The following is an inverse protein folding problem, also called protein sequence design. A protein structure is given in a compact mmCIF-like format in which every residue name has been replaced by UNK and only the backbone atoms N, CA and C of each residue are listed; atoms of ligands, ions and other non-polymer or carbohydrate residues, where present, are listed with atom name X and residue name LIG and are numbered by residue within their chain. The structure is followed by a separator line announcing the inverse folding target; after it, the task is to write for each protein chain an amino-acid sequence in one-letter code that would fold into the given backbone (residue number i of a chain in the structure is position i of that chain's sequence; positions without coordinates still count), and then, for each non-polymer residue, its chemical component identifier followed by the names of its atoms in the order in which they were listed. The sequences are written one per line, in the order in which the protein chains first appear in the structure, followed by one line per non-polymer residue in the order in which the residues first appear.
data_IF_392945795342
#
_entry.id   IF_392945795342
#
_cell.length_a   1.000
_cell.length_b   1.000
_cell.length_c   1.000
_cell.angle_alpha   90.00
_cell.angle_beta   90.00
_cell.angle_gamma   90.00
#
_symmetry.space_group_name_H-M   'P 1'
#
loop_
_entity.id
_entity.type
_entity.pdbx_description
1 polymer ?
#
# COMPACT_ATOMS: atom_id res chain seq x y z
N UNK A 1 -1.57 -14.60 12.81
CA UNK A 1 -0.63 -13.14 13.24
C UNK A 1 0.32 -12.61 12.50
N UNK A 2 0.02 -11.32 12.34
CA UNK A 2 0.53 -10.08 11.62
C UNK A 2 1.72 -10.25 12.30
N UNK A 3 3.01 -10.46 11.50
CA UNK A 3 4.83 -10.44 11.89
C UNK A 3 5.55 -9.36 11.50
N UNK A 4 5.34 -8.49 10.37
CA UNK A 4 5.59 -7.35 9.56
C UNK A 4 4.97 -6.94 9.22
N UNK A 5 5.03 -5.53 8.65
CA UNK A 5 4.00 -4.67 7.27
C UNK A 5 5.03 -4.26 6.75
N UNK A 6 4.55 -3.63 5.90
CA UNK A 6 5.63 -2.43 4.99
C UNK A 6 4.67 -1.99 4.52
N UNK A 7 4.02 -0.54 4.87
CA UNK A 7 3.32 0.85 4.35
C UNK A 7 4.45 1.37 2.96
N UNK A 8 3.65 1.21 1.85
CA UNK A 8 4.06 1.68 0.32
C UNK A 8 2.98 2.66 -0.01
N UNK A 9 3.61 3.80 -0.84
CA UNK A 9 2.51 5.03 -1.69
C UNK A 9 2.66 4.35 -2.79
N UNK A 10 1.53 4.47 -3.83
CA UNK A 10 0.77 2.78 -5.24
C UNK A 10 0.56 4.33 -6.27
N UNK A 11 1.45 5.06 -6.41
CA UNK A 11 1.60 5.89 -7.76
C UNK A 11 2.23 5.30 -8.63
N UNK A 12 1.54 4.79 -10.00
CA UNK A 12 2.02 4.60 -11.12
C UNK A 12 3.49 5.13 -11.65
N UNK A 13 3.64 5.90 -11.12
CA UNK A 13 4.64 7.07 -11.70
C UNK A 13 6.06 6.51 -10.51
N UNK A 14 5.64 5.29 -9.68
CA UNK A 14 6.97 4.88 -8.87
C UNK A 14 7.61 3.71 -9.89
N UNK A 15 6.96 3.36 -11.04
CA UNK A 15 7.55 2.67 -11.93
C UNK A 15 8.16 3.37 -12.90
N UNK A 16 9.37 3.41 -13.14
CA UNK A 16 10.50 4.44 -14.10
C UNK A 16 10.15 4.44 -15.37
N UNK A 17 9.61 3.50 -16.24
CA UNK A 17 8.92 3.89 -17.66
C UNK A 17 7.55 4.32 -17.76
N UNK A 18 7.30 4.52 -16.34
CA UNK A 18 5.21 5.89 -16.05
C UNK A 18 6.01 7.03 -15.91
N UNK A 19 7.18 7.20 -15.05
CA UNK A 19 7.14 8.18 -15.12
C UNK A 19 8.41 9.06 -15.77
N UNK A 20 9.09 8.40 -17.00
CA UNK A 20 10.06 8.87 -18.26
C UNK A 20 11.17 9.54 -16.94
N UNK A 21 11.10 11.02 -17.95
CA UNK A 21 12.23 12.25 -17.53
C UNK A 21 11.96 12.16 -15.86
N UNK A 22 11.28 11.94 -15.49
CA UNK A 22 10.86 12.17 -13.75
C UNK A 22 11.04 11.31 -13.03
N UNK A 23 11.42 10.14 -13.38
CA UNK A 23 12.35 9.44 -12.79
C UNK A 23 13.00 9.12 -11.44
N UNK A 24 13.89 10.31 -11.58
CA UNK A 24 14.91 10.14 -10.48
C UNK A 24 14.21 10.89 -9.34
N UNK A 25 12.92 11.97 -9.60
CA UNK A 25 12.47 12.41 -8.47
C UNK A 25 12.08 11.46 -7.65
N UNK A 26 12.31 9.94 -7.80
CA UNK A 26 11.75 9.23 -6.89
C UNK A 26 11.85 8.22 -6.69
N UNK A 27 13.46 8.40 -6.96
CA UNK A 27 14.61 7.41 -6.27
C UNK A 27 14.69 7.06 -4.98
N UNK A 28 14.19 8.49 -4.33
CA UNK A 28 14.82 8.11 -2.77
C UNK A 28 13.09 7.17 -1.92
N UNK A 29 12.10 7.57 -2.66
CA UNK A 29 10.66 6.72 -2.43
C UNK A 29 10.99 5.03 -2.48
N UNK A 30 11.57 5.04 -4.03
CA UNK A 30 11.75 3.64 -4.40
C UNK A 30 12.82 3.37 -3.34
N UNK A 31 13.79 3.91 -2.97
CA UNK A 31 15.06 3.01 -1.86
C UNK A 31 14.03 2.60 -1.03
N UNK A 32 13.15 3.95 -0.11
CA UNK A 32 12.52 3.37 1.40
C UNK A 32 11.51 2.39 0.72
N UNK A 33 10.85 2.11 -0.02
CA UNK A 33 9.83 1.01 -0.58
C UNK A 33 10.91 -0.18 -0.86
N UNK A 34 12.14 -0.18 -1.07
CA UNK A 34 12.83 -1.42 -0.89
C UNK A 34 13.03 -2.21 0.25
N UNK A 35 13.81 -0.90 1.35
CA UNK A 35 14.08 -0.90 2.59
C UNK A 35 12.63 -1.72 3.33
N UNK A 36 11.93 -1.05 3.35
CA UNK A 36 10.67 -1.89 4.03
C UNK A 36 9.87 -3.38 3.49
N UNK A 37 10.53 -3.41 2.38
CA UNK A 37 9.86 -5.17 2.32
C UNK A 37 11.38 -5.67 2.26
N UNK A 38 12.71 -5.25 2.59
CA UNK A 38 13.19 -6.19 3.27
C UNK A 38 13.38 -6.87 4.46
N UNK A 39 11.88 -5.48 5.67
CA UNK A 39 12.02 -6.12 6.64
C UNK A 39 10.84 -7.16 6.98
N UNK A 40 9.65 -7.33 5.59
CA UNK A 40 8.84 -8.33 5.18
C UNK A 40 9.59 -9.53 5.38
N UNK A 41 10.84 -9.64 4.30
CA UNK A 41 11.63 -10.81 4.38
C UNK A 41 12.17 -11.49 5.23
N UNK A 42 13.12 -10.25 6.31
CA UNK A 42 13.48 -10.90 7.21
C UNK A 42 12.79 -11.42 8.90
N UNK A 43 11.36 -11.34 8.46
CA UNK A 43 10.33 -11.79 8.82
C UNK A 43 9.52 -13.17 9.08
N UNK A 44 10.45 -13.53 8.31
CA UNK A 44 9.89 -14.72 7.66
C UNK A 44 8.63 -15.15 7.84
N UNK A 45 7.55 -14.52 6.81
CA UNK A 45 6.23 -14.54 6.92
C UNK A 45 6.31 -16.30 5.89
N UNK A 46 4.99 -16.94 6.39
CA UNK A 46 4.27 -17.85 6.25
C UNK A 46 3.57 -17.83 5.06
N UNK A 47 3.27 -16.59 4.87
CA UNK A 47 1.84 -15.74 3.76
C UNK A 47 2.56 -14.22 3.63
N UNK A 48 2.39 -13.60 2.45
CA UNK A 48 2.26 -12.21 2.07
C UNK A 48 1.18 -11.74 1.44
N UNK A 49 0.30 -10.95 2.17
CA UNK A 49 -1.02 -10.27 1.93
C UNK A 49 0.01 -8.91 1.13
N UNK A 50 -1.03 -8.28 -0.16
CA UNK A 50 -0.63 -7.03 -0.63
C UNK A 50 -2.06 -6.67 -0.75
N UNK A 51 -2.34 -5.60 -0.01
CA UNK A 51 -3.42 -4.83 0.33
C UNK A 51 -3.18 -3.55 -0.46
N UNK A 52 -4.58 -2.78 -1.19
CA UNK A 52 -4.50 -1.64 -1.21
C UNK A 52 -5.53 -1.30 -2.43
N UNK A 53 -5.63 0.43 -2.79
CA UNK A 53 -7.06 0.86 -2.69
C UNK A 53 -7.44 0.07 -4.22
N UNK A 54 -8.56 0.15 -4.45
CA UNK A 54 -9.33 -0.38 -5.03
C UNK A 54 -10.54 -0.08 -5.96
N UNK A 55 -10.64 0.62 -6.93
CA UNK A 55 -12.67 1.00 -7.79
C UNK A 55 -13.40 -0.50 -7.67
N UNK A 56 -14.67 0.00 -7.74
CA UNK A 56 -15.33 -1.43 -7.66
C UNK A 56 -15.51 -2.87 -8.44
N UNK A 57 -14.91 -2.82 -9.68
CA UNK A 57 -14.09 -3.79 -10.20
C UNK A 57 -12.77 -4.62 -9.80
N UNK A 58 -12.15 -3.85 -8.91
CA UNK A 58 -10.49 -3.85 -8.47
C UNK A 58 -10.99 -4.66 -7.32
N UNK A 59 -11.83 -4.34 -6.15
CA UNK A 59 -12.25 -5.17 -4.98
C UNK A 59 -12.05 -6.65 -4.98
N UNK A 60 -12.07 -6.99 -3.53
CA UNK A 60 -12.11 -8.71 -3.40
C UNK A 60 -10.59 -8.97 -3.55
N UNK A 61 -10.49 -10.69 -3.47
CA UNK A 61 -9.39 -11.09 -3.43
C UNK A 61 -8.25 -11.90 -5.12
N UNK A 62 -7.18 -11.47 -4.97
CA UNK A 62 -6.43 -11.94 -6.02
C UNK A 62 -5.31 -12.73 -5.75
N UNK A 63 -5.41 -14.07 -6.62
CA UNK A 63 -4.31 -15.13 -6.02
C UNK A 63 -2.99 -14.75 -6.59
N UNK A 64 -2.05 -15.53 -6.10
CA UNK A 64 -0.86 -15.05 -6.57
C UNK A 64 -0.61 -15.89 -8.02
N UNK A 65 0.32 -15.20 -8.67
CA UNK A 65 0.56 -15.00 -10.08
C UNK A 65 -0.79 -13.89 -10.65
N UNK A 66 -1.61 -13.33 -10.45
CA UNK A 66 -2.35 -12.26 -10.79
C UNK A 66 -1.59 -11.71 -12.04
N UNK A 67 -2.35 -11.56 -13.02
CA UNK A 67 -1.41 -10.41 -13.85
C UNK A 67 -1.85 -8.54 -13.70
N UNK A 68 -1.08 -7.76 -13.86
CA UNK A 68 -0.95 -6.65 -14.16
C UNK A 68 -0.41 -5.85 -15.03
N UNK A 69 -1.13 -4.81 -15.75
CA UNK A 69 -0.77 -3.89 -16.24
C UNK A 69 0.07 -2.53 -16.17
N UNK A 70 0.66 -1.80 -16.85
CA UNK A 70 0.69 -0.37 -16.78
C UNK A 70 0.63 0.22 -18.10
N UNK A 71 -0.33 -0.36 -18.93
CA UNK A 71 -0.65 0.18 -20.60
C UNK A 71 -1.72 1.26 -20.45
N UNK A 72 -2.30 1.32 -19.11
CA UNK A 72 -3.39 1.93 -19.23
C UNK A 72 -3.03 3.57 -18.73
N UNK A 73 -1.39 3.55 -18.81
CA UNK A 73 -0.83 4.88 -18.37
C UNK A 73 0.44 4.69 -19.44
N UNK A 74 0.05 4.77 -20.34
CA UNK A 74 1.31 4.55 -22.01
C UNK A 74 2.04 3.93 -21.78
N UNK A 75 2.57 2.82 -21.12
CA UNK A 75 3.38 1.91 -21.22
C UNK A 75 3.00 0.73 -21.63
N UNK A 76 4.10 -0.30 -21.72
CA UNK A 76 3.86 -1.62 -21.88
C UNK A 76 4.77 -2.36 -21.13
N UNK A 77 4.26 -2.37 -20.08
CA UNK A 77 5.29 -3.23 -18.66
C UNK A 77 3.97 -3.76 -18.35
N UNK A 78 4.66 -5.52 -18.19
CA UNK A 78 3.17 -5.91 -17.44
C UNK A 78 3.92 -6.91 -16.33
N UNK A 79 3.11 -7.01 -15.41
CA UNK A 79 3.30 -7.24 -13.82
C UNK A 79 2.78 -8.69 -13.41
N UNK A 80 3.24 -8.98 -12.33
CA UNK A 80 2.82 -10.65 -12.17
C UNK A 80 3.15 -10.53 -10.56
N UNK A 81 1.84 -10.96 -9.66
CA UNK A 81 1.48 -10.73 -8.20
C UNK A 81 2.56 -12.24 -7.86
N UNK A 82 3.48 -12.46 -7.96
CA UNK A 82 4.43 -13.09 -7.52
C UNK A 82 4.48 -14.36 -8.93
N UNK A 83 4.76 -15.20 -8.68
CA UNK A 83 5.05 -16.07 -9.57
C UNK A 83 3.85 -17.08 -9.44
N UNK A 84 4.01 -17.31 -11.07
CA UNK A 84 2.57 -18.33 -11.25
C UNK A 84 2.40 -19.47 -10.61
N UNK A 85 1.07 -19.66 -10.21
CA UNK A 85 0.44 -20.96 -9.32
C UNK A 85 0.05 -21.73 -10.29
N UNK A 86 -0.84 -22.56 -9.61
CA UNK A 86 -1.96 -23.42 -10.54
C UNK A 86 -2.42 -23.20 -10.79
N UNK A 87 -3.35 -21.78 -10.17
CA UNK A 87 -4.78 -20.95 -10.36
C UNK A 87 -4.36 -19.50 -11.31
N UNK A 88 -4.52 -20.05 -12.37
CA UNK A 88 -4.57 -18.88 -13.54
C UNK A 88 -5.97 -18.11 -13.31
N UNK A 89 -5.15 -16.58 -12.57
CA UNK A 89 -6.29 -15.76 -12.92
C UNK A 89 -6.17 -14.41 -14.28
N UNK A 90 -7.92 -14.54 -14.77
CA UNK A 90 -7.62 -13.66 -16.11
C UNK A 90 -8.44 -12.07 -15.33
N UNK A 91 -8.32 -12.11 -14.01
CA UNK A 91 -8.39 -10.72 -13.21
C UNK A 91 -7.62 -9.94 -13.07
N UNK A 92 -6.89 -8.64 -14.07
CA UNK A 92 -5.73 -8.35 -13.31
C UNK A 92 -6.38 -7.51 -12.15
N UNK A 93 -5.06 -7.30 -12.19
CA UNK A 93 -4.67 -6.43 -10.73
C UNK A 93 -5.01 -4.80 -10.92
N UNK A 94 -5.68 -4.36 -9.52
CA UNK A 94 -5.68 -2.71 -9.65
C UNK A 94 -4.34 -1.88 -9.68
N UNK A 95 -4.81 -0.66 -10.09
CA UNK A 95 -3.09 -0.41 -10.66
C UNK A 95 -2.31 -0.12 -9.26
N UNK A 96 -2.75 -0.38 -7.80
CA UNK A 96 -2.26 -0.28 -6.62
C UNK A 96 -1.48 -1.29 -6.41
N UNK A 97 -2.20 -2.67 -6.45
CA UNK A 97 -2.08 -3.91 -6.52
C UNK A 97 -0.74 -3.98 -7.35
N UNK A 98 -0.84 -3.84 -8.34
CA UNK A 98 -0.22 -3.81 -9.63
C UNK A 98 1.15 -2.87 -9.47
N UNK A 99 1.35 -1.67 -8.72
CA UNK A 99 2.70 -1.43 -8.42
C UNK A 99 3.32 -2.29 -7.33
N UNK A 100 2.27 -2.59 -6.42
CA UNK A 100 2.71 -3.44 -5.22
C UNK A 100 3.71 -5.04 -6.01
N UNK A 101 2.91 -4.81 -7.38
CA UNK A 101 3.30 -6.42 -7.87
C UNK A 101 5.06 -5.93 -8.09
N UNK A 102 4.86 -4.90 -9.01
CA UNK A 102 6.30 -4.35 -10.08
C UNK A 102 6.93 -4.12 -8.58
N UNK A 103 6.66 -3.44 -6.75
CA UNK A 103 8.05 -3.03 -6.08
C UNK A 103 8.04 -4.70 -5.73
N UNK A 104 7.27 -5.85 -5.46
CA UNK A 104 8.04 -7.35 -5.03
C UNK A 104 9.11 -8.45 -6.08
N UNK A 105 8.50 -8.27 -7.90
CA UNK A 105 9.25 -7.96 -8.99
C UNK A 105 11.08 -7.75 -8.26
N UNK A 106 11.05 -6.45 -8.37
CA UNK A 106 12.28 -5.53 -8.48
C UNK A 106 12.89 -6.24 -7.21
N UNK A 107 12.17 -6.73 -5.94
CA UNK A 107 13.25 -7.10 -4.98
C UNK A 107 13.58 -8.32 -5.47
N UNK A 108 12.49 -9.05 -5.80
CA UNK A 108 12.98 -10.61 -6.02
C UNK A 108 11.91 -11.33 -4.64
N UNK A 109 11.16 -10.96 -4.68
CA UNK A 109 10.11 -11.37 -3.71
C UNK A 109 10.54 -13.16 -3.78
N UNK A 110 10.86 -14.13 -2.71
CA UNK A 110 10.68 -15.32 -3.58
C UNK A 110 10.44 -15.78 -1.53
N UNK A 111 10.41 -15.22 -0.51
CA UNK A 111 10.47 -15.73 1.03
C UNK A 111 8.82 -16.33 1.33
N UNK A 112 8.05 -15.94 0.71
CA UNK A 112 6.82 -17.01 0.60
C UNK A 112 5.50 -16.53 0.04
N UNK A 113 4.23 -17.56 -0.07
CA UNK A 113 3.14 -17.68 -1.40
C UNK A 113 2.70 -16.33 -0.68
N UNK A 114 2.02 -15.14 -2.01
CA UNK A 114 1.40 -13.97 -2.14
C UNK A 114 0.26 -14.00 -2.42
N UNK A 115 -0.76 -13.23 -1.68
CA UNK A 115 -2.10 -13.30 -2.24
C UNK A 115 -2.51 -11.80 -2.01
N UNK A 116 -3.03 -10.96 -2.81
CA UNK A 116 -3.62 -9.84 -3.25
C UNK A 116 -4.71 -9.62 -2.42
N UNK A 117 -5.46 -8.22 -1.99
CA UNK A 117 -6.65 -7.92 -1.97
C UNK A 117 -6.71 -6.25 -1.79
N UNK A 118 -7.43 -6.17 -2.94
CA UNK A 118 -8.29 -5.07 -3.25
C UNK A 118 -9.49 -4.09 -2.25
N UNK A 119 -9.11 -3.22 -1.75
CA UNK A 119 -10.04 -2.40 -0.47
C UNK A 119 -10.89 -1.15 -1.02
N UNK A 120 -12.13 -1.10 -1.25
CA UNK A 120 -12.93 -0.61 -1.67
C UNK A 120 -12.34 1.15 -0.23
N UNK A 121 -12.27 2.56 -1.23
CA UNK A 121 -12.00 3.38 -0.54
C UNK A 121 -13.31 4.05 0.45
N UNK A 122 -14.45 3.75 -0.23
CA UNK A 122 -16.00 4.31 1.09
C UNK A 122 -15.77 2.98 2.23
N UNK A 123 -14.67 2.06 2.07
CA UNK A 123 -15.39 0.95 3.38
C UNK A 123 -15.34 1.13 4.45
N UNK A 124 -16.61 1.56 5.33
CA UNK A 124 -16.24 1.80 6.68
C UNK A 124 -15.14 1.53 7.81
N UNK A 125 -14.75 2.46 8.67
CA UNK A 125 -13.47 1.98 9.27
C UNK A 125 -14.01 0.75 10.41
N UNK A 126 -14.98 0.15 10.79
CA UNK A 126 -14.88 -0.99 11.52
C UNK A 126 -14.92 -2.60 10.25
N UNK A 127 -15.40 -2.16 9.27
CA UNK A 127 -15.23 -3.28 8.07
C UNK A 127 -14.16 -3.51 8.02
N UNK A 128 -13.26 -2.44 7.72
CA UNK A 128 -11.50 -2.59 7.18
C UNK A 128 -10.70 -2.73 8.56
N UNK A 129 -11.23 -2.94 9.60
CA UNK A 129 -10.99 -3.70 10.80
C UNK A 129 -11.04 -4.94 10.66
N UNK A 130 -12.07 -5.14 10.82
CA UNK A 130 -12.47 -7.08 10.42
C UNK A 130 -12.28 -7.53 9.64
N UNK A 131 -11.69 -6.65 8.47
CA UNK A 131 -11.13 -7.74 7.21
C UNK A 131 -9.79 -7.50 7.55
N UNK A 132 -8.72 -6.74 8.43
CA UNK A 132 -7.65 -7.02 8.84
C UNK A 132 -6.83 -8.06 9.31
N UNK A 133 -8.17 -8.28 11.01
CA UNK A 133 -8.44 -9.24 11.58
C UNK A 133 -8.79 -10.63 11.01
N UNK A 134 -9.30 -10.99 9.84
CA UNK A 134 -9.33 -12.21 8.96
C UNK A 134 -8.63 -12.13 8.43
N UNK A 135 -7.54 -11.13 7.54
CA UNK A 135 -5.90 -11.22 6.83
C UNK A 135 -5.17 -11.58 7.94
N UNK A 136 -5.40 -11.24 9.28
CA UNK A 136 -4.56 -11.85 10.05
C UNK A 136 -4.14 -12.97 10.83
N UNK A 137 -5.32 -13.58 10.67
CA UNK A 137 -5.88 -14.92 10.67
C UNK A 137 -5.34 -15.96 9.76
N UNK A 138 -5.43 -15.64 8.77
CA UNK A 138 -5.25 -16.55 7.74
C UNK A 138 -3.83 -17.94 7.42
N UNK A 139 -2.78 -17.19 8.28
CA UNK A 139 -1.72 -17.88 8.25
C UNK A 139 -1.18 -18.08 9.99
N UNK A 140 0.18 -18.65 9.99
CA UNK A 140 0.57 -18.36 11.78
C UNK A 140 1.11 -17.29 11.40
N UNK A 141 2.07 -17.00 10.46
CA UNK A 141 2.88 -15.68 10.59
C UNK A 141 2.37 -14.77 9.32
N UNK A 142 1.95 -13.86 9.18
CA UNK A 142 1.38 -13.29 7.62
C UNK A 142 2.57 -11.71 7.82
N UNK A 143 2.59 -11.55 6.83
CA UNK A 143 2.83 -10.38 6.61
C UNK A 143 2.09 -9.53 5.78
N UNK A 144 2.00 -8.29 5.89
CA UNK A 144 1.37 -7.35 4.85
C UNK A 144 2.46 -6.21 3.75
N UNK A 145 2.14 -6.13 2.89
CA UNK A 145 2.60 -4.84 2.15
C UNK A 145 1.09 -4.34 1.53
N UNK A 146 0.79 -2.86 2.27
CA UNK A 146 0.41 -2.07 2.78
C UNK A 146 0.29 -1.02 1.73
N UNK A 147 -0.30 -0.91 0.37
CA UNK A 147 -0.38 0.00 -0.53
C UNK A 147 -1.13 1.46 -0.57
N UNK A 148 -0.78 2.44 -0.71
CA UNK A 148 -1.50 3.73 -0.31
C UNK A 148 -1.21 4.95 -0.49
N UNK A 149 -1.83 5.75 -0.87
CA UNK A 149 -0.54 7.30 -0.81
C UNK A 149 -2.13 8.20 0.21
N UNK A 150 -1.34 9.12 0.32
CA UNK A 150 -2.05 10.15 1.58
C UNK A 150 -2.78 11.20 0.98
N UNK A 151 -2.99 12.49 1.31
CA UNK A 151 -3.75 13.16 0.55
C UNK A 151 -2.59 13.60 -0.94
N UNK A 152 -4.03 13.62 -2.17
CA UNK A 152 -3.68 14.50 -3.19
C UNK A 152 -3.94 15.92 -3.45
N UNK A 153 -3.85 16.70 -2.18
CA UNK A 153 -4.33 18.27 -2.54
C UNK A 153 -3.42 18.93 -1.77
N UNK A 154 -1.86 19.10 -1.94
CA UNK A 154 -0.81 19.49 -1.30
C UNK A 154 -0.46 20.68 -1.57
N UNK A 155 -0.55 20.74 -3.03
CA UNK A 155 -0.66 21.97 -4.09
C UNK A 155 -1.31 22.80 -4.97
N UNK A 156 -1.55 23.79 -5.59
CA UNK A 156 -2.51 24.19 -6.66
C UNK A 156 -2.39 23.87 -7.97
N UNK A 157 -1.33 22.30 -8.25
CA UNK A 157 -1.19 21.85 -9.05
C UNK A 157 -0.96 20.56 -9.01
N UNK A 158 -2.01 19.85 -7.38
CA UNK A 158 -1.95 18.51 -6.82
C UNK A 158 -3.11 17.74 -8.05
N UNK A 159 -3.25 17.10 -7.91
CA UNK A 159 -4.97 16.21 -8.84
C UNK A 159 -6.53 16.84 -8.46
N UNK A 160 -5.83 17.30 -7.02
CA UNK A 160 -7.21 17.40 -5.97
C UNK A 160 -6.68 18.87 -5.72
N UNK A 161 -6.10 19.79 -6.41
CA UNK A 161 -6.31 20.96 -6.00
C UNK A 161 -5.69 21.08 -4.57
N UNK A 162 -5.21 22.67 -4.17
CA UNK A 162 -4.43 22.78 -3.15
C UNK A 162 -5.85 23.03 -1.95
N UNK A 163 -5.87 22.39 -0.75
CA UNK A 163 -6.61 22.42 0.47
C UNK A 163 -5.68 22.01 1.44
N UNK A 164 -5.87 23.14 2.62
CA UNK A 164 -4.83 23.65 3.29
C UNK A 164 -5.15 22.67 4.95
N UNK A 165 -6.15 21.72 4.66
CA UNK A 165 -6.11 20.80 6.02
C UNK A 165 -4.95 19.53 4.97
N UNK A 166 -4.80 19.29 3.85
CA UNK A 166 -3.56 18.23 3.68
C UNK A 166 -2.77 17.73 4.09
N UNK A 167 -1.73 19.37 4.46
CA UNK A 167 -0.40 18.86 5.34
C UNK A 167 -0.84 18.13 6.52
N UNK A 168 -1.79 19.05 7.00
CA UNK A 168 -1.97 18.35 8.58
C UNK A 168 -2.01 16.99 8.51
N UNK A 169 -3.22 16.90 7.50
CA UNK A 169 -3.57 15.26 7.81
C UNK A 169 -2.35 13.96 7.63
N UNK A 170 -1.62 14.65 6.40
CA UNK A 170 -0.38 13.86 5.99
C UNK A 170 0.10 13.77 6.75
N UNK A 171 1.07 15.03 7.76
CA UNK A 171 1.86 14.77 9.30
C UNK A 171 0.81 13.42 10.42
N UNK A 172 -0.01 14.01 10.48
CA UNK A 172 -0.52 13.12 11.31
C UNK A 172 -0.73 11.19 10.58
N UNK A 173 -0.48 11.01 9.47
CA UNK A 173 -0.65 9.60 8.64
C UNK A 173 0.61 9.09 9.09
N UNK A 174 1.81 10.56 8.15
CA UNK A 174 2.81 9.53 8.66
C UNK A 174 3.37 9.93 9.84
N UNK A 175 3.04 10.35 11.25
CA UNK A 175 3.12 9.88 12.76
C UNK A 175 2.32 9.03 12.81
N UNK A 176 1.50 8.34 12.70
CA UNK A 176 0.69 7.42 12.85
C UNK A 176 1.34 6.20 12.55
N UNK A 177 1.74 6.60 11.35
CA UNK A 177 2.35 4.88 10.64
C UNK A 177 3.30 4.48 11.14
N UNK A 178 4.31 5.84 11.12
CA UNK A 178 5.76 5.78 11.74
C UNK A 178 6.06 5.24 13.11
N UNK A 179 4.91 5.15 14.20
CA UNK A 179 5.03 5.26 15.15
C UNK A 179 4.21 3.57 15.54
N UNK A 180 3.71 3.04 14.48
CA UNK A 180 2.93 2.25 14.78
C UNK A 180 1.32 2.07 15.48
N UNK A 181 1.43 3.52 15.65
CA UNK A 181 -0.25 3.83 16.59
C UNK A 181 -1.35 3.42 15.90
N UNK A 182 -2.11 2.12 16.20
CA UNK A 182 -3.39 1.68 15.91
C UNK A 182 -4.63 2.58 16.03
N UNK A 183 -4.34 3.35 17.11
CA UNK A 183 -5.77 3.53 17.60
C UNK A 183 -5.93 5.08 16.45
N UNK A 184 -4.43 5.61 16.20
CA UNK A 184 -4.73 6.83 15.28
C UNK A 184 -4.88 6.50 14.46
N UNK A 185 -4.39 5.10 13.62
CA UNK A 185 -4.69 4.82 12.51
C UNK A 185 -6.32 4.35 12.06
N UNK A 186 -7.03 4.06 12.99
CA UNK A 186 -7.97 3.37 13.10
C UNK A 186 -8.92 4.85 12.87
N UNK A 187 -8.79 5.70 13.97
CA UNK A 187 -9.06 7.20 14.28
C UNK A 187 -9.48 8.10 12.80
N UNK A 188 -8.45 7.71 11.86
CA UNK A 188 -8.54 8.46 10.99
C UNK A 188 -9.80 8.76 9.94
N UNK A 189 -10.27 10.23 9.78
CA UNK A 189 -11.50 10.11 9.32
C UNK A 189 -11.82 9.45 7.92
N UNK A 190 -12.94 9.08 7.74
CA UNK A 190 -13.20 8.59 6.22
C UNK A 190 -13.26 9.72 5.73
N UNK A 191 -13.82 10.47 5.69
CA UNK A 191 -15.37 12.28 5.22
C UNK A 191 -14.09 12.86 4.96
N UNK A 192 -12.73 13.07 6.00
CA UNK A 192 -11.72 14.21 5.45
C UNK A 192 -10.74 13.27 4.31
N UNK A 193 -11.05 12.15 4.78
CA UNK A 193 -10.14 11.55 3.64
C UNK A 193 -10.50 11.64 1.93
N UNK A 194 -11.53 10.83 2.27
CA UNK A 194 -11.99 11.17 0.59
C UNK A 194 -11.86 12.09 0.04
N UNK A 195 -12.71 13.39 0.91
CA UNK A 195 -12.18 15.05 0.46
C UNK A 195 -10.99 15.32 0.07
N UNK A 196 -9.80 15.15 0.81
CA UNK A 196 -8.72 15.35 0.39
C UNK A 196 -8.06 13.60 -0.40
N UNK A 197 -8.77 12.97 -0.71
CA UNK A 197 -8.09 12.07 -2.13
C UNK A 197 -7.64 11.31 -1.33
N UNK A 198 -7.39 10.80 -0.13
CA UNK A 198 -6.32 10.16 0.48
C UNK A 198 -6.54 8.36 -0.01
N UNK A 199 -5.94 8.21 -1.24
CA UNK A 199 -6.38 6.56 -1.45
C UNK A 199 -6.20 5.39 -0.19
N UNK A 200 -5.11 5.89 0.47
CA UNK A 200 -4.33 4.44 1.61
C UNK A 200 -5.26 4.37 2.57
N UNK A 201 -6.15 5.37 3.34
CA UNK A 201 -6.72 5.35 4.58
C UNK A 201 -7.67 4.07 4.60
N UNK A 202 -8.41 3.44 3.89
CA UNK A 202 -8.90 2.17 4.31
C UNK A 202 -7.77 1.25 3.88
N UNK A 203 -6.83 1.09 3.24
CA UNK A 203 -5.86 0.11 3.44
C UNK A 203 -4.95 -0.04 4.66
N UNK A 204 -4.54 1.01 5.44
CA UNK A 204 -4.29 1.50 6.55
C UNK A 204 -5.04 0.98 7.53
N UNK A 205 -6.29 0.97 7.91
CA UNK A 205 -7.32 0.63 8.88
C UNK A 205 -7.20 -0.77 8.93
N UNK A 206 -7.24 -1.50 7.78
CA UNK A 206 -6.94 -2.75 7.20
C UNK A 206 -5.75 -3.35 8.05
N UNK A 207 -4.24 -2.36 7.99
CA UNK A 207 -3.63 -3.31 8.30
C UNK A 207 -3.71 -2.38 10.06
N UNK A 208 -4.36 -1.47 10.87
CA UNK A 208 -4.42 -1.49 12.03
C UNK A 208 -5.37 -3.07 12.70
N UNK A 209 -5.99 -3.09 11.88
CA UNK A 209 -7.13 -4.76 12.50
C UNK A 209 -5.92 -5.71 12.42
N UNK A 210 -5.38 -5.90 11.03
CA UNK A 210 -4.54 -6.81 11.32
C UNK A 210 -3.42 -6.90 12.59
N UNK A 211 -3.05 -5.67 12.84
CA UNK A 211 -2.11 -5.56 14.08
C UNK A 211 -2.54 -5.79 15.16
N UNK A 212 -3.92 -6.00 15.48
CA UNK A 212 -4.31 -5.89 16.82
C UNK A 212 -3.92 -7.41 17.52
N UNK A 213 -3.28 -6.82 18.70
CA UNK A 213 -2.22 -7.58 19.66
C UNK A 213 -0.91 -8.47 19.06
N UNK A 214 -0.50 -7.71 17.74
CA UNK A 214 1.02 -7.99 17.68
C UNK A 214 2.50 -7.51 17.86
N UNK A 215 2.03 -6.23 18.77
CA UNK A 215 2.69 -5.52 19.70
C UNK A 215 4.13 -4.76 18.67
N UNK A 216 4.26 -4.35 17.14
CA UNK A 216 4.72 -4.26 16.71
C UNK A 216 5.12 -2.77 16.76
N UNK A 217 6.50 -2.41 16.92
CA UNK A 217 7.21 -0.81 16.11
C UNK A 217 6.60 -0.76 15.18
N UNK A 218 7.36 0.75 14.67
CA UNK A 218 6.94 1.44 13.81
C UNK A 218 8.39 1.98 13.66
N UNK A 219 8.40 2.25 12.03
CA UNK A 219 9.76 3.32 11.62
C UNK A 219 9.17 3.97 10.38
N UNK A 220 9.70 5.15 10.51
CA UNK A 220 8.86 6.21 9.02
C UNK A 220 10.35 6.35 8.78
N UNK A 221 10.25 5.74 6.92
CA UNK A 221 11.63 5.71 6.28
C UNK A 221 11.46 6.60 5.28
N UNK A 222 9.90 7.00 4.96
CA UNK A 222 9.88 8.60 3.78
C UNK A 222 8.85 9.03 3.98
N UNK A 223 9.23 10.14 3.77
CA UNK A 223 7.74 11.63 3.65
C UNK A 223 8.12 12.34 2.98
N UNK A 224 7.15 12.49 1.60
CA UNK A 224 7.55 13.36 1.03
C UNK A 224 5.86 13.65 -0.05
N UNK A 225 5.54 14.75 -0.70
CA UNK A 225 4.81 15.05 -1.75
C UNK A 225 5.20 16.15 -2.85
N UNK A 226 6.13 15.45 -4.01
CA UNK A 226 7.17 15.81 -4.76
C UNK A 226 5.63 16.48 -5.83
N UNK A 227 4.81 15.99 -6.04
CA UNK A 227 3.71 15.93 -6.99
C UNK A 227 2.51 16.96 -6.28
N UNK A 228 2.30 17.37 -5.05
CA UNK A 228 1.19 17.95 -4.40
C UNK A 228 0.33 16.41 -4.09
N UNK A 229 0.78 15.18 -3.97
CA UNK A 229 0.50 13.84 -3.14
C UNK A 229 1.38 13.62 -2.45
N UNK A 230 0.77 13.32 -1.08
CA UNK A 230 1.68 12.74 0.18
C UNK A 230 2.06 11.35 0.11
N UNK A 231 3.14 10.64 0.10
CA UNK A 231 3.95 9.50 -0.30
C UNK A 231 4.36 8.99 1.29
N UNK A 232 4.13 8.01 1.43
CA UNK A 232 4.65 7.69 2.92
C UNK A 232 5.19 6.18 2.77
N UNK A 233 6.51 5.99 3.42
CA UNK A 233 7.27 4.95 3.60
C UNK A 233 7.34 4.38 5.05
N UNK A 234 6.28 3.09 5.76
CA UNK A 234 6.59 3.27 7.24
C UNK A 234 7.14 1.50 7.13
N UNK A 235 7.54 0.76 7.70
CA UNK A 235 7.99 -0.59 8.26
C UNK A 235 7.76 -0.78 9.52
N UNK A 236 7.13 -1.81 9.95
CA UNK A 236 6.90 -2.77 11.23
C UNK A 236 7.21 -3.81 11.52
N UNK A 237 7.54 -3.93 12.69
CA UNK A 237 8.17 -5.29 13.03
C UNK A 237 8.57 -5.24 14.65
#
# INVERSE_FOLDING_TARGET
MLVAAAVCPCPPLLVPEVAAGAAPELDAARSACSDALGVLAAARPDLLVVVGPAGESGRGSFPQGAPGSFRGFGVDVEVRLGPVGDTVSERELPPSLAVGAWLLERTGWADAPIEGVGVGEPLAPERCAEAGREIGAKARRVALLVMGDASACRTVKAPGYLDERAAPFDTEVARALGAADLAAVQALDAGLAAELKASGRAPWQVLAGAAEGANLSGALLYEDAPYGVGYVVAAWS
#
